data_IF_780744129842
#
_entry.id   IF_780744129842
#
_cell.length_a   1.000
_cell.length_b   1.000
_cell.length_c   1.000
_cell.angle_alpha   90.00
_cell.angle_beta   90.00
_cell.angle_gamma   90.00
#
_symmetry.space_group_name_H-M   'P 1'
#
loop_
_entity.id
_entity.type
_entity.pdbx_description
1 polymer ?
#
# COMPACT_ATOMS: atom_id res chain seq x y z
N UNK A 1 -13.26 -3.14 -14.29
CA UNK A 1 -11.84 -2.94 -14.21
C UNK A 1 -11.65 -1.92 -15.10
N UNK A 2 -10.60 -0.96 -14.93
CA UNK A 2 -10.63 0.09 -15.60
C UNK A 2 -9.23 -0.25 -17.05
N UNK A 3 -9.34 0.70 -17.91
CA UNK A 3 -8.76 0.53 -18.78
C UNK A 3 -7.23 0.94 -18.79
N UNK A 4 -6.75 0.21 -19.88
CA UNK A 4 -5.33 0.66 -19.68
C UNK A 4 -5.51 2.22 -19.50
N UNK A 5 -5.77 2.90 -21.03
CA UNK A 5 -5.40 4.08 -20.74
C UNK A 5 -6.18 4.86 -19.24
N UNK A 6 -6.54 4.16 -18.59
CA UNK A 6 -7.34 4.77 -17.49
C UNK A 6 -6.47 4.58 -15.99
N UNK A 7 -5.86 3.76 -16.29
CA UNK A 7 -4.87 3.25 -15.37
C UNK A 7 -3.53 3.99 -15.83
N UNK A 8 -3.38 5.44 -14.98
CA UNK A 8 -2.34 6.74 -15.07
C UNK A 8 -1.59 6.51 -13.65
N UNK A 9 -0.54 7.06 -13.69
CA UNK A 9 0.68 6.81 -12.69
C UNK A 9 -0.34 7.48 -11.34
N UNK A 10 -1.40 8.42 -11.69
CA UNK A 10 -1.94 8.85 -10.16
C UNK A 10 -2.57 7.92 -9.55
N UNK A 11 -2.96 6.99 -10.25
CA UNK A 11 -4.23 5.57 -9.80
C UNK A 11 -3.04 4.71 -9.35
N UNK A 12 -2.34 4.26 -9.86
CA UNK A 12 -1.32 3.56 -9.68
C UNK A 12 -0.25 3.57 -7.99
N UNK A 13 0.26 5.28 -8.07
CA UNK A 13 0.52 5.76 -6.71
C UNK A 13 -0.26 5.87 -5.71
N UNK A 14 -1.50 6.34 -6.01
CA UNK A 14 -2.74 6.05 -5.07
C UNK A 14 -2.99 4.36 -4.16
N UNK A 15 -2.87 3.85 -4.89
CA UNK A 15 -3.01 2.24 -5.03
C UNK A 15 -2.12 1.53 -4.00
N UNK A 16 -0.70 2.50 -4.09
CA UNK A 16 0.66 2.01 -3.60
C UNK A 16 0.29 2.82 -2.05
N UNK A 17 0.13 3.80 -2.45
CA UNK A 17 0.21 4.77 -0.89
C UNK A 17 -0.86 3.64 0.23
N UNK A 18 -1.93 3.58 -0.30
CA UNK A 18 -3.13 2.63 0.21
C UNK A 18 -3.14 1.56 0.59
N UNK A 19 -1.71 0.71 -0.39
CA UNK A 19 -1.79 -0.48 0.21
C UNK A 19 -0.18 -0.30 1.42
N UNK A 20 0.76 0.46 1.65
CA UNK A 20 1.66 0.96 2.35
C UNK A 20 0.56 1.27 3.64
N UNK A 21 -0.45 1.84 3.86
CA UNK A 21 -1.60 1.80 5.17
C UNK A 21 -1.79 0.72 5.67
N UNK A 22 -2.35 -0.10 4.61
CA UNK A 22 -2.92 -1.28 5.34
C UNK A 22 -1.85 -2.35 5.49
N UNK A 23 -0.74 -2.35 5.16
CA UNK A 23 0.10 -3.54 5.56
C UNK A 23 0.97 -2.68 7.19
N UNK A 24 1.34 -1.61 6.99
CA UNK A 24 1.46 -0.94 8.26
C UNK A 24 0.18 -1.11 9.56
N UNK A 25 -0.65 -0.91 9.20
CA UNK A 25 -2.01 -0.93 10.29
C UNK A 25 -2.17 -1.91 10.09
N UNK A 26 -1.89 -3.31 9.61
CA UNK A 26 -1.91 -4.82 9.44
C UNK A 26 -0.95 -5.17 10.51
N UNK A 27 0.19 -4.98 10.20
CA UNK A 27 1.29 -5.28 11.41
C UNK A 27 1.24 -4.78 12.52
N UNK A 28 0.47 -3.53 12.94
CA UNK A 28 0.39 -3.37 14.39
C UNK A 28 -0.56 -3.92 15.23
N UNK A 29 -1.57 -4.05 14.24
CA UNK A 29 -2.44 -4.51 14.69
C UNK A 29 -2.07 -6.38 15.05
N UNK A 30 -1.54 -6.67 14.44
CA UNK A 30 -0.54 -8.23 14.86
C UNK A 30 -0.40 -8.21 16.17
N UNK A 31 0.28 -6.92 16.13
CA UNK A 31 1.23 -6.81 17.44
C UNK A 31 0.29 -6.86 18.64
N UNK A 32 -0.82 -5.92 18.33
CA UNK A 32 -1.47 -5.14 19.43
C UNK A 32 -2.65 -6.63 19.91
N UNK A 33 -2.95 -7.31 18.85
CA UNK A 33 -4.07 -8.40 19.33
C UNK A 33 -3.40 -9.49 19.65
N UNK A 34 -2.26 -9.94 19.38
CA UNK A 34 -1.45 -10.88 19.80
C UNK A 34 -1.54 -11.80 21.49
N UNK A 35 -2.03 -10.71 22.06
CA UNK A 35 -2.32 -11.46 23.53
C UNK A 35 -4.09 -11.58 23.52
N UNK A 36 -4.84 -11.35 22.49
CA UNK A 36 -5.93 -12.12 22.60
C UNK A 36 -6.81 -12.85 22.03
N UNK A 37 -5.67 -13.26 21.51
CA UNK A 37 -6.31 -14.49 20.38
C UNK A 37 -5.53 -15.83 20.15
N UNK A 38 -5.80 -16.40 20.29
CA UNK A 38 -5.00 -18.35 20.20
C UNK A 38 -4.06 -17.48 19.12
N UNK A 39 -3.14 -19.31 19.09
CA UNK A 39 -2.10 -19.04 18.69
C UNK A 39 -2.73 -19.55 16.87
N UNK A 40 -3.39 -20.08 16.49
CA UNK A 40 -4.37 -20.44 15.62
C UNK A 40 -4.75 -18.97 15.07
N UNK A 41 -5.72 -18.33 15.60
CA UNK A 41 -5.98 -17.13 15.26
C UNK A 41 -5.15 -16.03 14.52
N UNK A 42 -4.15 -16.28 15.68
CA UNK A 42 -2.97 -15.22 15.09
C UNK A 42 -2.75 -15.45 13.76
N UNK A 43 -2.03 -16.96 13.40
CA UNK A 43 -1.51 -17.74 12.43
C UNK A 43 -2.36 -17.37 11.17
N UNK A 44 -3.79 -17.04 11.34
CA UNK A 44 -4.79 -17.08 10.17
C UNK A 44 -4.93 -15.39 10.18
N UNK A 45 -4.66 -14.44 10.46
CA UNK A 45 -4.68 -13.03 10.81
C UNK A 45 -3.42 -12.57 10.08
N UNK A 46 -1.83 -13.44 10.04
CA UNK A 46 -0.81 -13.49 9.87
C UNK A 46 -0.74 -13.31 8.22
N UNK A 47 -1.55 -15.05 7.86
CA UNK A 47 -1.40 -15.42 6.78
C UNK A 47 -2.53 -14.60 5.63
N UNK A 48 -3.38 -13.80 6.59
CA UNK A 48 -4.36 -13.13 5.48
C UNK A 48 -3.42 -11.78 5.54
N UNK A 49 -2.32 -11.16 5.86
CA UNK A 49 -1.98 -10.45 5.63
C UNK A 49 -1.22 -10.32 4.72
N UNK A 50 -0.23 -11.28 4.80
CA UNK A 50 0.66 -11.86 3.65
C UNK A 50 -0.09 -11.92 2.61
N UNK A 51 -0.76 -11.90 2.14
CA UNK A 51 -1.48 -11.94 0.78
C UNK A 51 -1.75 -10.58 0.28
N UNK A 52 -1.80 -9.57 0.93
CA UNK A 52 -1.67 -8.75 0.11
C UNK A 52 -0.11 -8.16 -0.65
N UNK A 53 0.93 -8.99 -0.41
CA UNK A 53 1.77 -9.05 -0.90
C UNK A 53 1.98 -9.52 -2.33
N UNK A 54 1.29 -10.60 -2.49
CA UNK A 54 0.99 -10.91 -3.88
C UNK A 54 -0.13 -10.02 -4.62
N UNK A 55 -0.97 -9.31 -4.44
CA UNK A 55 -1.03 -7.88 -5.51
C UNK A 55 -0.78 -7.35 -5.00
N UNK A 56 0.41 -6.78 -4.39
CA UNK A 56 1.23 -5.76 -4.31
C UNK A 56 2.54 -6.10 -5.23
N UNK A 57 2.69 -7.20 -5.95
CA UNK A 57 3.43 -7.59 -6.92
C UNK A 57 2.56 -7.82 -8.17
N UNK A 58 1.67 -7.74 -8.45
CA UNK A 58 0.65 -8.02 -9.59
C UNK A 58 0.63 -6.54 -9.85
N UNK A 59 0.30 -5.43 -8.73
CA UNK A 59 0.10 -4.46 -9.44
C UNK A 59 1.34 -3.73 -9.64
N UNK A 60 2.66 -3.70 -9.28
CA UNK A 60 3.65 -3.40 -9.87
C UNK A 60 4.03 -4.15 -10.95
N UNK A 61 3.38 -5.08 -11.57
CA UNK A 61 3.79 -6.11 -12.60
C UNK A 61 2.90 -4.72 -13.68
N UNK A 62 1.70 -4.75 -13.39
CA UNK A 62 1.14 -3.94 -14.25
C UNK A 62 1.37 -2.33 -14.70
N UNK A 63 1.93 -1.66 -13.02
CA UNK A 63 2.76 -0.60 -13.78
C UNK A 63 3.43 -0.52 -14.82
N UNK A 64 4.49 -1.36 -14.57
CA UNK A 64 5.57 -1.70 -15.50
C UNK A 64 5.30 -1.60 -16.69
N UNK A 65 4.00 -2.91 -16.83
CA UNK A 65 3.58 -3.09 -17.83
C UNK A 65 2.94 -2.06 -18.61
N UNK A 66 2.18 -1.30 -18.03
CA UNK A 66 1.77 -0.10 -18.85
C UNK A 66 2.22 1.16 -19.24
N UNK A 67 3.63 1.30 -17.89
CA UNK A 67 4.31 2.37 -18.42
C UNK A 67 5.64 2.01 -18.41
N UNK A 68 5.77 1.48 -19.53
CA UNK A 68 7.75 0.70 -19.81
C UNK A 68 8.62 1.64 -19.14
N UNK A 69 8.51 3.18 -19.46
CA UNK A 69 9.45 4.19 -19.48
C UNK A 69 9.79 4.34 -18.29
N UNK A 70 8.99 3.75 -17.11
CA UNK A 70 9.17 4.47 -15.77
C UNK A 70 10.71 3.87 -15.25
N UNK A 71 11.21 4.90 -14.15
CA UNK A 71 13.05 4.13 -13.86
C UNK A 71 12.55 3.59 -12.81
N UNK A 72 13.66 2.93 -12.28
CA UNK A 72 14.12 2.42 -10.37
C UNK A 72 13.63 2.85 -9.53
N UNK A 73 13.04 4.51 -9.40
CA UNK A 73 12.53 5.42 -8.50
C UNK A 73 10.98 4.82 -8.14
N UNK A 74 10.13 4.12 -9.29
CA UNK A 74 8.93 3.71 -9.00
C UNK A 74 8.94 2.16 -8.24
N UNK A 75 10.67 1.06 -7.99
CA UNK A 75 10.24 -0.07 -7.60
C UNK A 75 9.37 -0.10 -5.86
N UNK A 76 9.42 1.16 -5.21
CA UNK A 76 9.15 1.26 -4.28
C UNK A 76 7.61 1.52 -3.60
N UNK A 77 6.93 1.73 -5.35
CA UNK A 77 5.66 2.39 -5.10
C UNK A 77 4.31 1.91 -3.87
N UNK A 78 4.33 0.41 -3.79
CA UNK A 78 3.71 -0.36 -3.36
C UNK A 78 4.91 -1.09 -2.04
N UNK A 79 5.84 -0.64 -2.27
CA UNK A 79 6.27 -1.72 -0.78
C UNK A 79 6.97 -0.87 0.17
N UNK A 80 6.96 0.90 -0.29
CA UNK A 80 7.71 1.62 0.85
C UNK A 80 7.16 1.73 2.07
N UNK A 81 8.30 1.93 3.10
CA UNK A 81 7.62 2.13 4.67
C UNK A 81 6.73 3.77 4.46
N UNK A 82 5.96 3.50 5.68
CA UNK A 82 4.85 4.69 5.78
C UNK A 82 5.85 5.73 6.83
N UNK A 83 6.90 5.30 7.46
CA UNK A 83 7.47 5.78 9.09
C UNK A 83 9.01 5.79 8.43
N UNK A 84 9.58 5.69 7.35
CA UNK A 84 10.88 5.60 7.23
C UNK A 84 10.67 7.07 5.93
N UNK A 85 12.27 7.92 6.24
CA UNK A 85 12.63 9.07 5.35
C UNK A 85 12.52 8.62 3.43
N UNK A 86 11.96 9.22 3.18
CA UNK A 86 12.19 8.48 1.40
C UNK A 86 13.38 8.79 0.71
N UNK A 87 13.01 7.47 -0.18
CA UNK A 87 14.49 7.67 -1.02
C UNK A 87 14.18 8.33 -2.12
N UNK A 88 13.43 8.74 -2.26
CA UNK A 88 13.41 9.72 -3.63
C UNK A 88 11.96 10.45 -3.88
N UNK A 89 11.96 11.47 -4.78
CA UNK A 89 10.96 12.44 -5.00
C UNK A 89 9.73 11.78 -5.16
N UNK A 90 9.34 10.22 -5.68
CA UNK A 90 8.27 9.29 -6.25
C UNK A 90 7.69 8.78 -4.67
N UNK A 91 8.82 8.22 -3.82
CA UNK A 91 8.30 7.72 -2.39
C UNK A 91 8.01 9.10 -1.31
N UNK A 92 8.67 9.94 -1.48
CA UNK A 92 8.02 11.06 -1.41
C UNK A 92 6.74 11.81 -1.54
N UNK A 93 6.02 11.77 -2.45
CA UNK A 93 4.75 11.56 -3.41
C UNK A 93 3.69 10.64 -2.92
N UNK A 94 4.37 9.49 -3.01
CA UNK A 94 3.74 8.54 -2.68
C UNK A 94 3.38 8.13 -0.91
N UNK A 95 4.00 8.87 -0.15
CA UNK A 95 4.13 8.93 1.46
C UNK A 95 3.24 9.80 1.66
N UNK A 96 3.20 11.56 0.92
CA UNK A 96 2.17 12.50 1.28
C UNK A 96 0.90 11.66 0.63
N UNK A 97 0.66 11.07 -0.24
CA UNK A 97 -1.13 10.21 -0.45
C UNK A 97 -1.15 9.38 0.31
N UNK A 98 -0.08 9.07 1.30
CA UNK A 98 -1.05 7.85 2.28
C UNK A 98 -1.58 8.47 3.55
N UNK A 99 -0.82 9.65 3.55
CA UNK A 99 -1.06 10.93 4.63
C UNK A 99 -2.52 11.28 4.58
N UNK A 100 -2.94 11.58 3.53
CA UNK A 100 -3.78 11.99 2.84
C UNK A 100 -4.74 10.85 3.09
N UNK A 101 -4.42 10.06 2.51
CA UNK A 101 -5.52 9.47 2.39
C UNK A 101 -6.29 8.27 4.00
N UNK A 102 -5.09 8.23 5.07
CA UNK A 102 -5.35 8.42 6.30
C UNK A 102 -6.20 9.54 7.29
N UNK A 103 -6.13 10.71 6.57
CA UNK A 103 -7.01 11.40 6.98
C UNK A 103 -7.84 11.44 6.44
N UNK A 104 -8.38 11.06 5.06
CA UNK A 104 -9.80 11.00 4.31
C UNK A 104 -10.40 9.58 5.36
N UNK A 105 -10.15 8.94 5.85
CA UNK A 105 -11.08 8.15 6.42
C UNK A 105 -11.55 8.47 7.77
N UNK A 106 -10.84 9.59 8.46
CA UNK A 106 -11.40 10.20 9.38
C UNK A 106 -12.54 11.40 9.65
N UNK A 107 -12.24 11.98 8.38
CA UNK A 107 -13.31 13.26 7.53
C UNK A 107 -14.34 12.33 7.22
N UNK A 108 -14.17 11.17 6.59
CA UNK A 108 -15.52 10.40 5.89
C UNK A 108 -15.74 11.38 4.59
N UNK A 109 -16.40 10.76 3.59
CA UNK A 109 -16.99 11.62 2.26
C UNK A 109 -18.58 12.17 2.65
N UNK A 110 -18.72 13.26 2.20
CA UNK A 110 -19.92 13.43 2.22
C UNK A 110 -20.44 14.12 3.26
N UNK A 111 -19.70 14.58 4.18
CA UNK A 111 -19.86 15.32 5.60
C UNK A 111 -20.09 16.55 5.32
#
# INVERSE_FOLDING_TARGET
MLKRSERTMETYMRAGAEMRLYKTLGTRLAVDISGVLSAADQDKLLRALGKIDEVCSRAEDNMFHDHPELTNDYLDVFYGSTDDVPRNDVDEKVLDMAKEAADGLFKGKGR
#
